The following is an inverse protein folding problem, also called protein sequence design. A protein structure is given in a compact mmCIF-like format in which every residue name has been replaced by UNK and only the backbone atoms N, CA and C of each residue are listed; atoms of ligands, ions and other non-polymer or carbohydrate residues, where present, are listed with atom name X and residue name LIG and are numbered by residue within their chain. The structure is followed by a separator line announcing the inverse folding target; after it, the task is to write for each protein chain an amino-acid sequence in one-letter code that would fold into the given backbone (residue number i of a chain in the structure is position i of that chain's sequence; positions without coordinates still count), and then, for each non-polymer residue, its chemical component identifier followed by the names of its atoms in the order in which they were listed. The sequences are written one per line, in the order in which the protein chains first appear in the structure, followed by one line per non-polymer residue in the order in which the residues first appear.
data_IF_162708000712
#
_entry.id   IF_162708000712
#
_cell.length_a   1.000
_cell.length_b   1.000
_cell.length_c   1.000
_cell.angle_alpha   90.00
_cell.angle_beta   90.00
_cell.angle_gamma   90.00
#
_symmetry.space_group_name_H-M   'P 1'
#
loop_
_entity.id
_entity.type
_entity.pdbx_description
1 polymer ?
#
# COMPACT_ATOMS: atom_id res chain seq x y z
N UNK A 1 -0.12 3.79 37.67
CA UNK A 1 -0.53 2.48 36.61
C UNK A 1 1.12 1.98 36.34
N UNK A 2 0.87 0.75 35.88
CA UNK A 2 1.96 0.35 35.06
C UNK A 2 2.04 0.84 33.96
N UNK A 3 2.99 1.00 33.01
CA UNK A 3 3.17 1.68 31.43
C UNK A 3 3.30 0.35 30.78
N UNK A 4 2.11 -0.04 30.21
CA UNK A 4 1.57 -0.89 29.13
C UNK A 4 1.85 -1.03 27.93
N UNK A 5 2.78 -1.41 27.36
CA UNK A 5 3.57 -1.51 25.45
C UNK A 5 2.62 -2.73 25.21
N UNK A 6 1.50 -2.48 24.57
CA UNK A 6 1.00 -3.35 23.50
C UNK A 6 1.81 -3.52 21.83
N UNK A 7 2.15 -4.68 21.75
CA UNK A 7 2.99 -5.02 20.68
C UNK A 7 3.20 -6.12 19.73
N UNK A 8 3.49 -6.46 18.57
CA UNK A 8 4.10 -7.82 18.47
C UNK A 8 5.62 -7.82 18.92
N UNK A 9 5.77 -9.58 19.11
CA UNK A 9 7.13 -9.91 19.24
C UNK A 9 7.98 -9.19 18.28
N UNK A 10 8.88 -8.53 18.10
CA UNK A 10 10.25 -8.14 17.00
C UNK A 10 9.71 -7.59 16.15
N UNK A 11 9.03 -6.06 16.72
CA UNK A 11 8.87 -4.95 16.17
C UNK A 11 10.30 -3.62 16.19
N UNK A 12 10.46 -3.29 15.08
CA UNK A 12 11.59 -1.69 14.97
C UNK A 12 10.81 -0.65 15.77
N UNK A 13 9.36 -0.48 15.53
CA UNK A 13 8.50 0.45 16.10
C UNK A 13 8.39 0.49 17.35
N UNK A 14 8.52 -0.95 17.90
CA UNK A 14 8.43 -1.02 19.43
C UNK A 14 9.38 -0.85 20.37
N UNK A 15 10.58 -1.32 19.12
CA UNK A 15 11.91 -0.37 20.12
C UNK A 15 12.18 0.54 20.74
N UNK A 16 11.65 1.23 19.46
CA UNK A 16 11.86 2.53 19.67
C UNK A 16 11.46 3.63 21.40
N UNK A 17 10.39 2.78 21.84
CA UNK A 17 9.82 3.23 23.08
C UNK A 17 10.94 2.28 23.93
N UNK A 18 11.20 1.15 23.91
CA UNK A 18 11.35 0.23 24.80
C UNK A 18 13.24 0.54 25.02
N UNK A 19 13.91 1.26 23.86
CA UNK A 19 15.25 1.81 23.73
C UNK A 19 14.91 3.13 24.57
N UNK A 20 14.26 3.99 24.23
CA UNK A 20 14.23 5.47 25.22
C UNK A 20 13.93 5.59 26.49
N UNK A 21 13.06 4.19 26.77
CA UNK A 21 12.99 3.86 28.33
C UNK A 21 13.93 3.55 29.08
N UNK A 22 14.99 2.82 28.60
CA UNK A 22 16.49 2.23 29.01
C UNK A 22 17.15 3.37 29.10
N UNK A 23 17.04 4.42 28.03
CA UNK A 23 17.72 5.92 28.59
C UNK A 23 17.40 6.73 29.28
N UNK A 24 15.83 6.89 29.62
CA UNK A 24 15.26 7.83 30.34
C UNK A 24 15.33 7.14 31.88
N UNK A 25 15.53 5.91 32.41
CA UNK A 25 15.39 4.75 33.17
C UNK A 25 13.76 5.13 33.68
N UNK A 26 12.60 4.86 32.72
CA UNK A 26 12.00 4.24 32.85
C UNK A 26 11.49 2.94 32.38
N UNK A 27 10.25 2.45 33.19
CA UNK A 27 9.88 0.74 33.26
C UNK A 27 9.04 0.71 32.00
N UNK A 28 8.67 0.08 31.18
CA UNK A 28 7.28 0.06 30.32
C UNK A 28 7.52 -1.18 30.09
N UNK A 29 6.39 -2.10 30.36
CA UNK A 29 6.28 -3.22 30.41
C UNK A 29 5.25 -3.83 29.19
N UNK A 30 6.04 -4.96 28.64
CA UNK A 30 5.34 -5.25 27.12
C UNK A 30 3.78 -6.09 27.84
N UNK A 31 2.53 -5.92 27.45
CA UNK A 31 1.37 -6.20 27.08
C UNK A 31 1.84 -8.59 27.12
N UNK A 32 1.22 -9.06 28.36
CA UNK A 32 1.51 -10.35 28.37
C UNK A 32 0.07 -10.83 27.04
N UNK A 33 1.12 -11.92 26.38
CA UNK A 33 0.04 -12.94 25.61
C UNK A 33 -0.53 -12.15 24.07
N UNK A 34 0.12 -10.67 23.83
CA UNK A 34 -0.54 -10.17 22.80
C UNK A 34 0.05 -10.71 21.74
N UNK A 35 -1.41 -11.11 20.72
CA UNK A 35 -1.18 -12.00 19.34
C UNK A 35 -1.54 -10.94 18.25
N UNK A 36 -0.42 -10.59 17.41
CA UNK A 36 -0.82 -9.58 16.04
C UNK A 36 -2.41 -10.46 15.30
N UNK A 37 -3.39 -9.47 14.63
CA UNK A 37 -3.93 -10.18 13.69
C UNK A 37 -5.31 -10.97 14.81
N UNK A 38 -5.28 -10.74 16.02
CA UNK A 38 -5.82 -10.94 17.60
C UNK A 38 -6.25 -10.15 18.20
N UNK A 39 -5.56 -10.18 18.84
CA UNK A 39 -5.51 -9.08 19.75
C UNK A 39 -5.93 -7.86 19.59
N UNK A 40 -5.19 -7.27 18.33
CA UNK A 40 -5.55 -6.19 17.86
C UNK A 40 -6.37 -5.81 17.30
N UNK A 41 -7.35 -6.54 16.63
CA UNK A 41 -8.53 -7.12 16.36
C UNK A 41 -10.18 -6.70 17.49
N UNK A 42 -10.11 -6.98 18.24
CA UNK A 42 -10.95 -6.88 19.51
C UNK A 42 -11.55 -5.23 19.67
N UNK A 43 -12.68 -5.52 20.20
CA UNK A 43 -13.27 -4.08 20.32
C UNK A 43 -12.59 -3.35 21.29
N UNK A 44 -11.88 -4.19 22.35
CA UNK A 44 -11.50 -3.52 23.77
C UNK A 44 -10.12 -3.08 23.09
N UNK A 45 -9.57 -3.06 22.23
CA UNK A 45 -8.26 -3.02 21.58
C UNK A 45 -8.43 -1.49 20.93
N UNK A 46 -9.58 -1.62 20.00
CA UNK A 46 -9.64 -0.69 19.03
C UNK A 46 -10.19 0.46 19.77
N UNK A 47 -10.62 0.40 21.27
CA UNK A 47 -10.69 1.99 22.17
C UNK A 47 -9.82 2.36 22.00
N UNK A 48 -8.78 1.72 21.95
CA UNK A 48 -6.84 2.08 22.44
C UNK A 48 -6.52 2.51 21.31
N UNK A 49 -7.00 2.23 19.96
CA UNK A 49 -6.22 2.62 18.79
C UNK A 49 -7.14 2.23 17.49
N UNK A 50 -8.12 3.03 17.04
CA UNK A 50 -9.32 2.87 16.24
C UNK A 50 -8.52 2.69 14.69
N UNK A 51 -7.37 2.36 14.49
CA UNK A 51 -6.31 1.96 13.31
C UNK A 51 -6.03 0.14 13.76
N UNK A 52 -5.77 -0.33 14.82
CA UNK A 52 -5.74 -1.27 14.72
C UNK A 52 -4.70 -1.69 15.06
N UNK A 53 -3.72 -0.78 15.09
CA UNK A 53 -1.95 -0.74 14.39
C UNK A 53 -1.68 -0.92 15.95
N UNK A 54 -0.32 -1.53 16.14
CA UNK A 54 0.72 -1.53 16.93
C UNK A 54 1.93 -1.03 16.77
N UNK A 55 2.56 -0.57 17.50
CA UNK A 55 2.46 -0.67 18.76
C UNK A 55 1.58 0.57 19.40
N UNK A 56 1.44 0.32 20.71
CA UNK A 56 0.02 1.38 21.45
C UNK A 56 0.55 1.28 23.03
N UNK A 57 1.02 1.88 23.50
CA UNK A 57 0.99 2.37 25.07
C UNK A 57 -0.25 3.28 26.10
N UNK A 58 -0.57 1.59 27.08
CA UNK A 58 -1.02 2.30 28.17
C UNK A 58 -0.88 3.23 28.92
N UNK A 59 -0.98 4.05 29.12
CA UNK A 59 -1.08 5.18 30.28
C UNK A 59 -1.99 5.47 31.28
N UNK A 60 -1.92 5.56 32.28
CA UNK A 60 -2.75 6.27 33.64
C UNK A 60 -3.53 7.13 33.16
N UNK A 61 -3.46 8.23 32.29
CA UNK A 61 -4.32 9.10 31.55
C UNK A 61 -5.15 8.76 30.43
N UNK A 62 -4.71 7.55 29.62
CA UNK A 62 -5.00 6.83 28.83
C UNK A 62 -4.45 6.76 27.50
N UNK A 63 -4.59 5.76 26.64
CA UNK A 63 -3.79 5.23 25.46
C UNK A 63 -2.83 6.27 24.44
N UNK A 64 -1.87 5.80 24.08
CA UNK A 64 -1.29 6.98 23.01
C UNK A 64 -0.60 5.65 22.32
N UNK A 65 -1.33 5.99 20.57
CA UNK A 65 -0.38 5.43 19.55
C UNK A 65 0.30 6.26 18.19
N UNK A 66 0.79 5.42 17.63
CA UNK A 66 1.91 5.90 16.90
C UNK A 66 3.35 6.09 17.63
N UNK A 67 4.37 5.24 16.83
CA UNK A 67 5.44 4.77 17.65
C UNK A 67 6.65 5.71 18.14
N UNK A 68 6.27 7.01 17.22
CA UNK A 68 7.24 7.96 17.25
C UNK A 68 6.85 8.99 18.35
N UNK A 69 5.20 8.71 18.83
CA UNK A 69 4.63 9.47 19.60
C UNK A 69 4.63 9.20 21.07
N UNK A 70 4.99 7.49 20.99
CA UNK A 70 4.75 6.80 21.98
C UNK A 70 6.76 6.81 22.97
N UNK A 71 7.45 7.15 22.10
CA UNK A 71 8.71 7.32 22.23
C UNK A 71 8.64 8.88 22.78
N UNK A 72 8.21 9.64 22.52
CA UNK A 72 8.10 11.46 22.62
C UNK A 72 7.60 11.14 24.00
N UNK A 73 6.02 10.55 24.41
CA UNK A 73 5.55 10.12 25.38
C UNK A 73 6.74 10.01 26.65
N UNK A 74 7.36 8.63 26.44
CA UNK A 74 8.04 7.72 27.18
C UNK A 74 9.66 9.07 27.45
N UNK A 75 10.22 9.87 26.86
CA UNK A 75 11.36 10.69 27.09
C UNK A 75 10.51 11.90 28.22
N UNK A 76 9.31 12.05 27.70
CA UNK A 76 8.77 13.33 28.38
C UNK A 76 8.21 12.91 30.13
N UNK A 77 8.41 11.58 30.29
CA UNK A 77 8.17 10.97 31.33
C UNK A 77 8.89 11.73 32.98
N UNK A 78 10.40 12.17 32.16
CA UNK A 78 11.15 12.81 33.16
C UNK A 78 12.26 13.64 32.57
N UNK A 79 12.01 15.06 33.37
CA UNK A 79 12.08 16.45 33.04
C UNK A 79 13.70 16.63 32.53
N UNK A 80 14.05 15.79 33.21
CA UNK A 80 16.15 15.86 33.36
C UNK A 80 16.62 14.69 32.29
N UNK A 81 16.56 14.80 31.02
CA UNK A 81 16.84 14.17 30.25
C UNK A 81 17.01 14.97 28.78
N UNK A 82 18.12 14.26 27.82
CA UNK A 82 18.74 14.66 26.86
C UNK A 82 18.00 14.72 25.76
N UNK A 83 17.10 13.72 25.67
CA UNK A 83 16.62 12.80 24.38
C UNK A 83 15.68 13.57 23.72
N UNK A 84 14.83 14.41 24.31
CA UNK A 84 14.65 15.79 23.32
C UNK A 84 15.53 17.09 22.89
N UNK A 85 16.29 17.31 23.35
CA UNK A 85 17.36 18.43 23.06
C UNK A 85 17.37 19.74 24.46
N UNK A 86 18.18 20.49 24.55
CA UNK A 86 18.22 20.73 25.62
C UNK A 86 17.93 22.45 25.36
N UNK A 87 17.56 23.20 24.30
CA UNK A 87 17.04 24.02 23.90
C UNK A 87 15.83 23.91 22.58
N UNK A 88 15.55 25.21 22.39
CA UNK A 88 14.42 25.08 21.30
C UNK A 88 14.92 24.08 20.13
N UNK A 89 16.04 25.36 19.71
CA UNK A 89 16.51 25.12 18.23
C UNK A 89 16.79 23.19 18.21
N UNK A 90 17.32 22.73 19.74
CA UNK A 90 17.43 21.70 19.51
C UNK A 90 16.11 20.50 19.48
N UNK A 91 15.26 20.78 19.71
CA UNK A 91 14.01 20.21 20.26
C UNK A 91 13.68 20.60 18.73
N UNK A 92 13.70 21.55 17.89
CA UNK A 92 13.01 21.32 16.60
C UNK A 92 14.18 20.39 15.61
N UNK A 93 15.78 20.54 15.94
CA UNK A 93 16.16 19.58 15.38
C UNK A 93 15.97 18.04 15.12
N UNK A 94 15.69 17.77 16.73
CA UNK A 94 15.31 16.55 16.97
C UNK A 94 13.73 15.92 16.24
N UNK A 95 12.83 17.37 16.15
CA UNK A 95 12.10 16.35 15.65
C UNK A 95 12.23 16.75 13.80
N UNK A 96 12.98 17.68 13.08
CA UNK A 96 13.11 17.26 12.12
C UNK A 96 14.11 16.20 11.58
N UNK A 97 14.52 15.60 12.29
CA UNK A 97 15.44 14.10 11.83
C UNK A 97 14.34 12.81 12.27
N UNK A 98 13.74 13.01 12.88
CA UNK A 98 12.64 11.90 13.23
C UNK A 98 11.45 11.96 11.89
N UNK A 99 11.29 13.21 11.36
CA UNK A 99 10.38 13.43 10.32
C UNK A 99 11.05 12.78 8.97
N UNK A 100 12.53 13.50 8.74
CA UNK A 100 13.12 12.89 7.84
C UNK A 100 13.10 11.68 7.80
N UNK A 101 13.32 10.91 9.38
CA UNK A 101 13.92 9.63 9.22
C UNK A 101 12.73 8.59 8.31
N UNK A 102 11.85 9.48 9.01
CA UNK A 102 10.25 8.19 8.81
C UNK A 102 9.87 8.18 7.56
N UNK A 103 9.94 9.81 6.62
CA UNK A 103 9.48 10.00 5.27
C UNK A 103 10.56 9.28 4.41
N UNK A 104 11.54 9.94 4.34
CA UNK A 104 13.15 9.76 3.31
C UNK A 104 13.19 8.33 3.46
N UNK A 105 13.64 8.16 4.52
CA UNK A 105 14.17 6.70 4.90
C UNK A 105 13.41 5.31 4.94
N UNK A 106 12.36 5.22 6.23
CA UNK A 106 11.55 4.01 6.65
C UNK A 106 10.35 3.84 5.15
N UNK A 107 10.23 5.37 4.99
CA UNK A 107 9.16 4.75 4.27
C UNK A 107 9.63 4.01 2.49
N UNK A 108 10.78 4.72 2.42
CA UNK A 108 11.48 4.15 1.33
C UNK A 108 11.64 2.62 1.07
N UNK A 109 12.80 2.34 2.49
CA UNK A 109 13.39 0.69 3.35
C UNK A 109 11.74 0.16 3.10
N UNK A 110 10.60 0.63 3.46
CA UNK A 110 8.98 0.07 3.55
C UNK A 110 8.82 -0.51 2.05
N UNK A 111 8.76 0.32 1.06
CA UNK A 111 8.52 -0.07 0.00
C UNK A 111 9.66 -1.19 -1.00
N UNK A 112 10.58 -1.18 -0.49
CA UNK A 112 12.14 -2.22 -0.61
C UNK A 112 11.27 -3.63 -0.11
N UNK A 113 11.10 -3.82 1.05
CA UNK A 113 10.89 -4.78 1.97
C UNK A 113 9.16 -5.59 1.55
N UNK A 114 8.55 -4.55 1.91
CA UNK A 114 6.92 -5.60 1.76
C UNK A 114 6.76 -5.82 0.50
N UNK A 115 7.02 -6.19 -0.42
CA UNK A 115 6.86 -6.93 -1.80
C UNK A 115 7.95 -8.34 -1.56
N UNK A 116 8.99 -7.85 -0.95
CA UNK A 116 9.58 -8.86 -0.64
C UNK A 116 8.93 -10.21 0.17
N UNK A 117 8.44 -10.11 1.07
CA UNK A 117 7.79 -10.26 2.52
C UNK A 117 6.33 -10.95 1.84
N UNK A 118 6.00 -10.55 1.15
CA UNK A 118 4.34 -10.97 0.79
C UNK A 118 3.50 -9.70 1.25
N UNK A 119 3.71 -8.76 1.42
CA UNK A 119 2.67 -7.89 2.35
C UNK A 119 2.32 -6.66 0.95
N UNK A 120 3.03 -6.44 -0.07
CA UNK A 120 2.84 -5.39 -1.19
C UNK A 120 2.81 -6.50 -2.34
N UNK A 121 2.49 -5.83 -3.50
CA UNK A 121 3.04 -6.29 -4.74
C UNK A 121 4.12 -5.80 -5.24
N UNK A 122 5.00 -6.50 -5.69
CA UNK A 122 6.22 -5.97 -6.59
C UNK A 122 5.81 -5.08 -8.17
N UNK A 123 6.39 -3.80 -7.77
CA UNK A 123 6.33 -2.74 -9.12
C UNK A 123 7.61 -2.25 -9.18
N UNK A 124 8.44 -2.35 -10.55
CA UNK A 124 10.09 -2.58 -10.49
C UNK A 124 9.95 -0.85 -10.63
N UNK A 125 9.04 0.24 -11.21
CA UNK A 125 9.03 1.78 -11.11
C UNK A 125 9.25 1.53 -9.92
N UNK A 126 8.44 1.60 -8.91
CA UNK A 126 8.25 1.67 -7.33
C UNK A 126 9.80 1.35 -6.84
N UNK A 127 10.33 0.36 -6.58
CA UNK A 127 11.37 -0.08 -6.36
C UNK A 127 12.41 1.08 -6.89
N UNK A 128 12.75 1.18 -7.93
CA UNK A 128 13.69 2.29 -9.15
C UNK A 128 13.54 3.44 -8.30
N UNK A 129 12.63 3.93 -8.16
CA UNK A 129 11.91 5.40 -7.31
C UNK A 129 12.55 5.23 -5.65
N UNK A 130 12.02 4.35 -4.99
CA UNK A 130 12.28 4.54 -3.98
C UNK A 130 14.23 4.34 -3.46
N UNK A 131 15.04 3.43 -4.62
CA UNK A 131 16.12 3.11 -3.91
C UNK A 131 16.95 4.53 -4.66
N UNK A 132 16.20 5.48 -5.92
CA UNK A 132 16.78 6.23 -5.83
C UNK A 132 16.70 7.78 -4.57
N UNK A 133 15.35 7.81 -4.02
CA UNK A 133 14.81 8.54 -2.97
C UNK A 133 15.69 7.82 -2.07
N UNK A 134 15.74 6.73 -1.82
CA UNK A 134 16.68 6.29 -0.83
C UNK A 134 18.25 6.90 -0.45
N UNK A 135 18.72 6.50 -1.89
CA UNK A 135 20.13 6.90 -2.16
C UNK A 135 20.41 8.66 -1.79
N UNK A 136 19.76 9.12 -2.21
CA UNK A 136 19.07 10.54 -1.71
C UNK A 136 19.27 11.12 -0.38
N UNK A 137 18.44 10.11 0.56
CA UNK A 137 18.38 10.14 2.06
C UNK A 137 19.82 10.05 2.45
N UNK A 138 20.01 8.84 2.45
CA UNK A 138 21.51 8.49 2.81
C UNK A 138 22.72 9.26 2.61
N UNK A 139 22.72 9.92 1.22
CA UNK A 139 23.80 11.11 0.94
C UNK A 139 23.87 11.94 1.84
N UNK A 140 22.32 12.71 1.74
CA UNK A 140 22.29 13.63 3.02
C UNK A 140 22.12 13.53 4.11
N UNK A 141 22.15 12.02 4.86
CA UNK A 141 22.22 12.29 6.56
C UNK A 141 24.16 11.81 6.11
N UNK A 142 24.66 10.75 4.81
CA UNK A 142 25.85 10.81 5.27
C UNK A 142 26.72 12.33 5.60
N UNK A 143 26.66 13.07 5.31
CA UNK A 143 27.04 14.66 4.86
C UNK A 143 26.94 14.86 6.09
N UNK A 144 26.00 15.03 6.88
CA UNK A 144 25.77 15.71 8.09
C UNK A 144 26.27 14.31 9.01
N UNK A 145 26.61 13.32 9.02
CA UNK A 145 27.07 12.79 9.93
C UNK A 145 28.67 12.72 9.55
N UNK A 146 29.56 13.19 8.55
CA UNK A 146 30.79 13.83 8.27
C UNK A 146 31.41 13.94 9.57
N UNK A 147 30.81 15.26 9.99
CA UNK A 147 31.06 16.14 11.19
C UNK A 147 30.79 15.87 12.87
N UNK A 148 29.35 15.10 12.40
CA UNK A 148 28.59 14.79 13.40
C UNK A 148 28.69 12.91 14.11
N UNK A 149 28.99 13.33 15.24
CA UNK A 149 28.62 11.77 16.08
C UNK A 149 27.42 11.18 16.33
N UNK A 150 26.54 12.20 16.62
CA UNK A 150 24.91 11.92 16.82
C UNK A 150 24.21 13.22 15.53
N UNK A 151 23.02 12.51 15.76
CA UNK A 151 22.52 13.66 14.88
C UNK A 151 21.99 15.19 15.24
N UNK A 152 21.60 15.25 16.57
CA UNK A 152 21.80 16.39 18.01
C UNK A 152 22.23 16.91 18.49
N UNK A 153 23.34 18.05 19.12
CA UNK A 153 24.36 17.91 19.93
C UNK A 153 25.39 16.61 20.11
N UNK A 154 25.44 16.59 21.29
CA UNK A 154 26.68 15.80 21.50
C UNK A 154 26.26 14.26 22.53
N UNK A 155 25.02 13.96 22.39
CA UNK A 155 24.69 12.69 23.11
C UNK A 155 23.67 12.17 22.00
N UNK A 156 22.77 11.16 22.57
CA UNK A 156 22.25 10.45 21.59
C UNK A 156 20.97 11.04 22.14
N UNK A 157 19.87 11.37 21.02
CA UNK A 157 18.50 12.09 21.25
C UNK A 157 17.49 10.64 20.80
N UNK A 158 16.21 11.15 20.90
CA UNK A 158 15.29 10.21 19.64
C UNK A 158 15.56 10.45 19.09
N UNK A 159 16.17 11.39 18.08
CA UNK A 159 16.50 11.41 16.69
C UNK A 159 17.17 10.28 16.48
N UNK A 160 18.49 9.77 16.86
CA UNK A 160 19.08 9.15 16.61
C UNK A 160 18.52 7.90 17.10
N UNK A 161 17.77 7.61 18.04
CA UNK A 161 17.05 5.78 18.55
C UNK A 161 15.76 5.74 17.38
N UNK A 162 15.29 7.00 16.66
CA UNK A 162 14.38 6.74 15.49
C UNK A 162 15.36 6.43 14.39
N UNK A 163 16.31 7.22 14.32
CA UNK A 163 16.74 7.03 13.03
C UNK A 163 17.37 5.40 12.75
N UNK A 164 18.36 5.51 13.94
CA UNK A 164 18.99 3.94 14.29
C UNK A 164 17.99 2.66 14.01
N UNK A 165 16.84 2.82 14.21
CA UNK A 165 15.68 1.72 14.32
C UNK A 165 14.74 1.63 12.92
N UNK A 166 14.96 2.79 12.46
CA UNK A 166 14.36 2.66 10.76
C UNK A 166 15.76 2.18 9.93
N UNK A 167 16.63 2.63 10.09
CA UNK A 167 17.71 1.79 9.66
C UNK A 167 18.20 0.55 9.48
N UNK A 168 17.63 0.28 11.18
CA UNK A 168 17.76 -1.40 11.27
C UNK A 168 17.00 -2.23 10.04
N UNK A 169 15.87 -2.07 9.99
CA UNK A 169 15.20 -2.98 8.90
C UNK A 169 16.01 -2.71 7.68
N UNK A 170 16.10 -1.58 7.27
CA UNK A 170 17.34 -1.46 5.99
C UNK A 170 18.62 -2.74 6.10
N UNK A 171 19.30 -2.53 6.84
CA UNK A 171 20.72 -3.17 7.47
C UNK A 171 20.29 -4.40 7.62
N UNK A 172 19.34 -4.74 8.51
CA UNK A 172 18.94 -6.24 8.57
C UNK A 172 17.92 -7.39 7.46
N UNK A 173 17.65 -6.44 6.16
CA UNK A 173 16.67 -7.23 5.26
C UNK A 173 16.99 -6.80 4.23
N UNK A 174 17.37 -5.13 3.93
CA UNK A 174 17.56 -4.85 2.48
C UNK A 174 18.86 -4.06 1.96
N UNK A 175 19.81 -3.46 2.72
CA UNK A 175 20.51 -3.08 2.67
C UNK A 175 22.25 -3.93 2.93
N UNK A 176 22.37 -4.06 1.93
CA UNK A 176 23.19 -5.50 1.30
C UNK A 176 25.01 -4.46 1.96
N UNK A 177 25.87 -5.10 1.90
CA UNK A 177 27.26 -4.27 2.38
C UNK A 177 27.79 -3.23 1.16
N UNK A 178 27.60 -3.99 0.13
CA UNK A 178 27.77 -3.08 -1.21
C UNK A 178 27.13 -1.90 -1.19
N UNK A 179 25.78 -1.42 -1.07
CA UNK A 179 25.05 -0.40 -0.38
C UNK A 179 26.00 0.41 0.85
N UNK A 180 25.83 -0.32 1.67
CA UNK A 180 26.20 0.33 2.84
C UNK A 180 27.64 1.14 2.60
N UNK A 181 28.46 0.86 1.86
CA UNK A 181 29.80 1.12 2.07
C UNK A 181 29.86 2.08 1.06
N UNK A 182 28.71 2.78 0.40
CA UNK A 182 28.89 4.33 -0.76
C UNK A 182 28.75 5.20 0.97
N UNK A 183 28.11 4.91 1.76
CA UNK A 183 27.49 5.83 2.86
C UNK A 183 28.44 5.58 4.30
N UNK A 184 29.49 5.63 4.30
CA UNK A 184 30.68 5.50 5.88
C UNK A 184 30.13 5.80 6.17
N UNK A 185 29.87 6.98 6.68
CA UNK A 185 29.20 7.53 7.84
C UNK A 185 28.12 7.60 8.57
N UNK A 186 26.91 6.72 7.64
CA UNK A 186 26.03 6.23 8.02
C UNK A 186 26.03 4.81 8.52
N UNK A 187 26.94 4.16 7.83
CA UNK A 187 27.03 2.86 8.15
C UNK A 187 28.02 2.98 9.73
N UNK A 188 29.30 3.80 10.12
CA UNK A 188 29.76 4.11 11.49
C UNK A 188 28.98 4.63 12.22
N UNK A 189 28.07 5.53 11.92
CA UNK A 189 26.62 6.18 12.93
C UNK A 189 26.30 4.72 13.25
N UNK A 190 25.51 4.06 12.39
CA UNK A 190 24.34 3.00 12.72
C UNK A 190 25.27 1.71 13.34
N UNK A 191 26.67 1.22 13.17
CA UNK A 191 27.20 0.51 14.08
C UNK A 191 27.66 1.01 15.52
N UNK A 192 27.98 2.03 15.35
CA UNK A 192 28.01 2.74 16.92
C UNK A 192 26.66 3.07 17.80
N UNK A 193 25.56 3.30 17.34
CA UNK A 193 24.42 3.27 18.10
C UNK A 193 23.75 1.71 18.37
N UNK A 194 23.81 1.01 17.28
CA UNK A 194 23.29 -0.87 18.01
C UNK A 194 24.25 -0.98 18.83
N UNK A 195 25.63 -0.99 18.96
CA UNK A 195 26.32 -1.31 20.22
C UNK A 195 26.20 -0.11 21.30
N UNK A 196 25.74 0.30 21.08
CA UNK A 196 25.32 0.67 22.69
C UNK A 196 24.84 -0.23 23.36
N UNK A 197 25.07 0.06 25.30
CA UNK A 197 24.19 -0.72 25.88
C UNK A 197 22.54 -0.76 25.76
N UNK A 198 22.24 0.67 26.06
CA UNK A 198 20.81 0.29 25.95
C UNK A 198 20.30 -0.18 24.52
N UNK A 199 21.08 0.00 23.41
CA UNK A 199 20.63 -0.47 22.04
C UNK A 199 20.73 -1.67 22.36
N UNK A 200 21.89 -2.38 22.66
CA UNK A 200 22.24 -3.86 22.77
C UNK A 200 21.13 -4.51 23.53
N UNK A 201 20.44 -4.43 24.77
CA UNK A 201 19.78 -4.39 25.99
C UNK A 201 18.31 -5.08 25.04
N UNK A 202 18.16 -4.35 24.09
CA UNK A 202 16.60 -4.35 23.37
C UNK A 202 16.97 -5.06 22.20
N UNK A 203 18.16 -4.86 21.56
CA UNK A 203 18.07 -5.03 20.07
C UNK A 203 18.67 -7.18 20.10
N UNK A 204 19.48 -7.00 21.17
CA UNK A 204 20.28 -8.25 20.81
C UNK A 204 22.28 -7.66 19.96
N UNK A 205 22.36 -8.79 19.56
CA UNK A 205 23.51 -8.76 18.27
C UNK A 205 22.58 -8.37 17.45
N UNK A 206 23.03 -7.42 16.66
CA UNK A 206 22.89 -7.25 15.31
C UNK A 206 23.52 -7.42 14.17
N UNK A 207 23.31 -8.48 12.94
CA UNK A 207 23.71 -9.18 11.77
C UNK A 207 23.61 -8.22 10.66
N UNK A 208 24.37 -7.66 9.86
CA UNK A 208 23.80 -7.03 8.16
C UNK A 208 23.67 -8.38 7.38
N UNK A 209 22.34 -7.83 6.42
CA UNK A 209 21.92 -8.84 5.59
C UNK A 209 23.21 -9.05 4.76
N UNK A 210 23.63 -10.45 4.37
CA UNK A 210 24.17 -10.35 2.90
C UNK A 210 23.62 -10.64 2.07
N UNK A 211 22.64 -10.93 1.77
CA UNK A 211 21.68 -10.67 0.60
C UNK A 211 19.91 -10.25 0.73
N UNK A 212 19.64 -9.53 -0.90
CA UNK A 212 18.35 -9.07 -0.33
C UNK A 212 17.22 -10.25 -0.61
N UNK A 213 16.63 -10.48 0.31
CA UNK A 213 15.42 -11.53 0.05
C UNK A 213 14.69 -11.58 -1.62
N UNK A 214 14.54 -12.40 -2.21
CA UNK A 214 14.50 -12.46 -3.34
C UNK A 214 12.98 -12.02 -3.91
N UNK A 215 12.13 -11.58 -4.88
CA UNK A 215 10.69 -11.31 -4.89
C UNK A 215 10.05 -12.70 -4.98
N UNK A 216 9.58 -12.75 -4.21
CA UNK A 216 8.51 -13.99 -4.39
C UNK A 216 8.10 -14.34 -5.59
N UNK A 217 8.42 -15.30 -6.67
CA UNK A 217 7.65 -15.14 -7.57
C UNK A 217 6.33 -16.01 -7.60
N UNK A 218 5.92 -15.63 -8.09
CA UNK A 218 4.15 -15.98 -8.66
C UNK A 218 3.93 -17.58 -8.60
N UNK A 219 4.32 -18.32 -7.60
CA UNK A 219 3.82 -20.08 -7.44
C UNK A 219 2.51 -20.14 -6.89
N UNK A 220 2.08 -20.66 -7.57
CA UNK A 220 0.55 -21.59 -6.92
C UNK A 220 0.86 -21.60 -5.32
N UNK A 221 -0.27 -21.76 -4.32
CA UNK A 221 0.30 -22.45 -3.37
C UNK A 221 0.32 -23.69 -3.16
N UNK A 222 1.61 -23.98 -2.41
CA UNK A 222 1.95 -25.19 -2.22
C UNK A 222 1.43 -25.60 -0.59
N UNK A 223 0.91 -26.83 -0.70
CA UNK A 223 -0.06 -27.32 0.81
C UNK A 223 1.08 -27.64 1.46
N UNK A 224 1.26 -26.93 2.69
CA UNK A 224 1.82 -27.34 3.65
C UNK A 224 0.92 -28.50 4.52
N UNK A 225 1.31 -29.85 4.62
CA UNK A 225 0.96 -30.63 5.45
C UNK A 225 0.72 -30.10 6.97
N UNK A 226 -0.67 -30.57 7.24
CA UNK A 226 -1.05 -30.15 8.73
C UNK A 226 -0.92 -31.84 9.73
N UNK A 227 0.19 -31.56 10.85
CA UNK A 227 0.37 -33.12 11.57
C UNK A 227 -1.33 -33.90 11.79
N UNK A 228 -0.93 -34.82 11.63
CA UNK A 228 -2.33 -35.70 11.85
C UNK A 228 -2.32 -35.86 13.79
N UNK A 229 -3.67 -35.21 14.35
CA UNK A 229 -4.02 -35.61 15.60
C UNK A 229 -4.41 -36.94 15.96
N UNK A 230 -4.26 -38.11 16.39
CA UNK A 230 -4.46 -39.32 16.80
C UNK A 230 -5.91 -39.56 17.04
N UNK A 231 -6.76 -40.53 17.12
CA UNK A 231 -8.30 -40.82 17.03
C UNK A 231 -8.33 -41.51 18.19
N UNK A 232 -9.43 -41.62 19.35
CA UNK A 232 -9.81 -42.70 20.09
C UNK A 232 -11.44 -42.02 20.27
N UNK A 233 -12.49 -42.80 20.69
CA UNK A 233 -13.61 -42.75 20.17
C UNK A 233 -14.68 -42.64 20.81
N UNK A 234 -15.92 -42.37 19.94
CA UNK A 234 -17.18 -41.96 21.11
C UNK A 234 -18.58 -43.04 20.94
N UNK A 235 -18.86 -43.39 21.75
CA UNK A 235 -20.12 -44.52 21.60
C UNK A 235 -21.71 -44.16 21.24
N UNK A 236 -22.39 -44.84 20.96
CA UNK A 236 -23.90 -44.25 20.35
C UNK A 236 -24.75 -43.73 21.45
N UNK A 237 -25.87 -43.31 21.31
CA UNK A 237 -26.69 -43.65 19.97
C UNK A 237 -27.64 -42.26 20.15
N UNK A 238 -28.00 -42.09 18.65
CA UNK A 238 -29.78 -41.64 18.64
C UNK A 238 -31.26 -41.90 19.41
N UNK A 239 -32.24 -41.08 19.26
CA UNK A 239 -33.27 -40.37 18.25
C UNK A 239 -33.23 -39.53 18.57
N UNK A 240 -33.90 -38.69 17.74
CA UNK A 240 -34.90 -37.24 17.27
C UNK A 240 -36.33 -37.93 17.33
N UNK A 241 -37.13 -36.84 16.98
CA UNK A 241 -37.38 -35.49 17.04
C UNK A 241 -38.40 -34.34 17.58
N UNK A 242 -38.23 -33.14 18.03
CA UNK A 242 -39.42 -31.47 17.99
C UNK A 242 -38.87 -30.71 18.37
N UNK A 243 -39.33 -30.00 16.74
CA UNK A 243 -39.09 -28.73 16.78
C UNK A 243 -39.96 -27.58 17.36
N UNK A 244 -39.80 -26.32 17.59
CA UNK A 244 -39.59 -25.06 16.73
C UNK A 244 -38.98 -24.31 17.26
N UNK A 245 -38.07 -23.11 16.70
CA UNK A 245 -37.85 -21.82 16.59
C UNK A 245 -37.54 -21.09 17.75
N UNK A 246 -35.99 -20.57 17.24
CA UNK A 246 -35.43 -18.85 17.34
C UNK A 246 -34.67 -19.00 18.89
N UNK A 247 -32.97 -19.21 18.98
CA UNK A 247 -32.44 -17.90 19.05
C UNK A 247 -30.77 -17.90 18.42
N UNK A 248 -30.36 -17.17 17.96
CA UNK A 248 -28.68 -17.22 17.29
C UNK A 248 -27.43 -17.72 18.03
N UNK A 249 -26.83 -18.49 17.31
CA UNK A 249 -25.35 -18.49 17.42
C UNK A 249 -24.59 -19.07 16.39
N UNK A 250 -23.67 -18.75 15.88
CA UNK A 250 -22.39 -18.90 15.66
C UNK A 250 -22.28 -19.97 14.56
N UNK A 251 -22.01 -19.84 13.45
CA UNK A 251 -21.24 -20.78 12.63
C UNK A 251 -19.81 -20.55 11.82
N UNK A 252 -18.92 -20.99 11.86
CA UNK A 252 -17.50 -21.05 11.60
C UNK A 252 -17.04 -20.20 10.57
N UNK A 253 -15.78 -19.66 10.60
CA UNK A 253 -15.37 -18.04 9.58
C UNK A 253 -15.52 -18.83 8.48
N UNK A 254 -15.84 -17.81 7.66
CA UNK A 254 -16.09 -17.56 5.97
C UNK A 254 -14.65 -17.88 5.46
N UNK A 255 -14.45 -18.34 4.46
CA UNK A 255 -13.41 -18.26 3.14
C UNK A 255 -13.32 -16.71 2.92
N UNK A 256 -12.23 -16.42 3.00
CA UNK A 256 -11.72 -15.24 1.94
C UNK A 256 -12.76 -14.51 0.93
N UNK A 257 -13.26 -13.59 1.06
CA UNK A 257 -14.44 -13.06 0.41
C UNK A 257 -13.75 -13.11 -1.30
N UNK A 258 -14.24 -13.79 -2.18
CA UNK A 258 -13.90 -13.96 -3.41
C UNK A 258 -14.46 -12.12 -3.80
N UNK A 259 -13.44 -12.22 -4.68
CA UNK A 259 -14.32 -10.50 -5.87
C UNK A 259 -16.08 -10.78 -6.22
N UNK A 260 -16.99 -10.17 -6.15
CA UNK A 260 -17.84 -9.98 -6.75
C UNK A 260 -18.31 -10.69 -7.74
N UNK A 261 -17.14 -10.09 -8.33
CA UNK A 261 -16.81 -10.67 -9.99
C UNK A 261 -16.41 -11.84 -10.43
N UNK A 262 -15.63 -12.81 -9.41
CA UNK A 262 -15.28 -13.81 -9.34
C UNK A 262 -16.74 -15.20 -9.43
N UNK A 263 -17.81 -14.39 -9.12
CA UNK A 263 -19.07 -15.07 -8.78
C UNK A 263 -20.10 -15.02 -10.25
N UNK A 264 -19.22 -14.19 -10.96
CA UNK A 264 -20.26 -13.80 -12.06
C UNK A 264 -20.24 -15.36 -13.43
N UNK A 265 -20.92 -15.82 -13.71
CA UNK A 265 -21.13 -17.10 -14.73
C UNK A 265 -19.70 -16.47 -16.24
N UNK A 266 -18.49 -17.98 -16.31
CA UNK A 266 -17.85 -17.46 -16.63
C UNK A 266 -18.49 -16.76 -18.42
N UNK A 267 -17.94 -15.84 -18.52
CA UNK A 267 -18.10 -15.44 -20.37
C UNK A 267 -16.98 -15.59 -20.82
N UNK A 268 -17.86 -15.69 -22.20
CA UNK A 268 -16.92 -16.31 -23.02
C UNK A 268 -16.36 -15.36 -23.52
N UNK A 269 -15.69 -13.81 -23.52
CA UNK A 269 -14.48 -12.91 -23.36
C UNK A 269 -13.81 -13.36 -22.45
N UNK A 270 -12.64 -13.79 -22.93
CA UNK A 270 -11.51 -13.43 -21.90
C UNK A 270 -10.52 -12.37 -22.01
N UNK A 271 -11.21 -11.30 -21.22
CA UNK A 271 -9.82 -9.95 -21.10
C UNK A 271 -9.01 -10.02 -21.45
N UNK A 272 -7.81 -10.82 -20.93
CA UNK A 272 -6.61 -11.15 -21.28
C UNK A 272 -6.34 -11.11 -22.38
N UNK A 273 -7.05 -12.28 -23.22
CA UNK A 273 -6.95 -12.18 -25.03
C UNK A 273 -7.20 -10.71 -25.68
N UNK A 274 -8.70 -10.56 -25.45
CA UNK A 274 -8.51 -9.18 -25.69
C UNK A 274 -7.65 -8.02 -25.81
N UNK A 275 -7.11 -7.88 -24.27
CA UNK A 275 -5.73 -7.01 -24.01
C UNK A 275 -4.47 -7.38 -25.02
N UNK A 276 -4.43 -8.56 -25.02
CA UNK A 276 -3.43 -8.81 -25.79
C UNK A 276 -3.12 -9.24 -27.39
N UNK A 277 -4.35 -9.09 -27.74
CA UNK A 277 -5.06 -8.55 -29.00
C UNK A 277 -4.74 -7.61 -29.95
N UNK A 278 -5.33 -6.57 -28.69
CA UNK A 278 -5.55 -4.93 -29.02
C UNK A 278 -3.87 -4.59 -29.05
N UNK A 279 -2.89 -5.44 -27.92
CA UNK A 279 -1.43 -4.85 -27.96
C UNK A 279 -0.53 -5.17 -29.03
N UNK A 280 -1.02 -6.11 -29.43
CA UNK A 280 0.11 -7.19 -30.47
C UNK A 280 -0.76 -6.30 -31.86
N UNK A 281 -1.68 -5.66 -32.29
CA UNK A 281 -2.12 -5.00 -33.42
C UNK A 281 -1.02 -3.76 -34.23
N UNK A 282 -0.77 -3.20 -34.70
CA UNK A 282 0.13 -2.54 -34.77
C UNK A 282 -0.34 -2.03 -36.24
N UNK A 283 -1.10 -2.56 -37.22
CA UNK A 283 -1.26 -1.99 -38.14
C UNK A 283 -2.51 -3.04 -38.60
N UNK A 284 -3.75 -2.35 -39.46
CA UNK A 284 -5.02 -2.94 -39.81
C UNK A 284 -5.47 -3.28 -38.67
N UNK A 285 -6.01 -1.89 -37.98
CA UNK A 285 -6.60 -2.20 -36.66
C UNK A 285 -8.16 -2.01 -36.53
N UNK A 286 -8.80 -1.72 -37.89
CA UNK A 286 -10.21 -2.10 -38.34
C UNK A 286 -10.33 -3.26 -38.10
N UNK A 287 -9.62 -4.24 -39.00
CA UNK A 287 -9.58 -5.35 -39.50
C UNK A 287 -9.07 -6.92 -38.06
N UNK A 288 -8.19 -6.73 -37.41
CA UNK A 288 -7.59 -7.14 -36.83
C UNK A 288 -8.18 -6.94 -35.24
N UNK A 289 -8.19 -5.71 -34.60
CA UNK A 289 -8.55 -5.60 -33.20
C UNK A 289 -9.73 -5.28 -33.55
N UNK A 290 -10.30 -4.58 -34.24
CA UNK A 290 -12.52 -4.63 -34.15
C UNK A 290 -12.29 -5.50 -34.44
N UNK A 291 -12.79 -6.23 -35.13
CA UNK A 291 -13.23 -7.85 -35.84
C UNK A 291 -13.21 -8.58 -34.69
N UNK A 292 -11.45 -8.65 -33.94
CA UNK A 292 -11.72 -9.78 -32.61
C UNK A 292 -12.28 -9.24 -31.34
N UNK A 293 -12.25 -7.76 -31.59
CA UNK A 293 -13.26 -7.54 -30.19
C UNK A 293 -14.81 -7.79 -29.89
N UNK A 294 -14.95 -7.74 -31.34
CA UNK A 294 -16.54 -8.05 -31.70
C UNK A 294 -16.90 -9.50 -31.35
N UNK A 295 -15.80 -10.02 -32.16
CA UNK A 295 -15.78 -11.51 -32.24
C UNK A 295 -15.92 -12.12 -30.80
N UNK A 296 -14.88 -11.27 -29.85
CA UNK A 296 -14.58 -11.87 -28.32
C UNK A 296 -15.86 -11.67 -27.94
N UNK A 297 -16.91 -9.79 -27.78
CA UNK A 297 -17.34 -9.39 -26.90
C UNK A 297 -18.50 -10.19 -26.67
N UNK A 298 -18.65 -10.33 -25.54
CA UNK A 298 -20.19 -11.26 -24.55
C UNK A 298 -20.67 -10.30 -23.88
N UNK A 299 -22.35 -9.85 -24.71
CA UNK A 299 -23.41 -8.51 -23.76
C UNK A 299 -23.93 -9.00 -22.48
N UNK A 300 -23.77 -10.62 -22.12
CA UNK A 300 -24.00 -10.78 -21.27
C UNK A 300 -23.05 -11.26 -20.18
N UNK A 301 -21.15 -11.23 -20.52
CA UNK A 301 -20.56 -11.18 -19.69
C UNK A 301 -19.86 -9.70 -19.28
N UNK A 302 -20.00 -8.84 -20.16
CA UNK A 302 -19.10 -7.44 -20.24
C UNK A 302 -20.46 -6.36 -20.31
N UNK A 303 -20.75 -5.46 -20.28
CA UNK A 303 -21.09 -3.85 -20.18
C UNK A 303 -19.87 -2.95 -20.85
N UNK A 304 -20.36 -2.32 -21.79
CA UNK A 304 -19.49 -1.07 -22.33
C UNK A 304 -19.72 0.14 -22.13
N UNK A 305 -19.42 1.01 -21.44
CA UNK A 305 -19.88 2.41 -20.92
C UNK A 305 -19.15 3.81 -22.08
N UNK A 306 -19.92 4.93 -22.10
CA UNK A 306 -18.99 5.91 -22.47
C UNK A 306 -19.22 6.94 -21.20
N UNK A 307 -18.35 7.63 -20.91
CA UNK A 307 -17.68 8.48 -20.05
C UNK A 307 -17.43 9.53 -20.55
N UNK A 308 -18.06 10.52 -19.94
CA UNK A 308 -17.63 12.08 -20.71
C UNK A 308 -17.56 12.87 -19.09
N UNK A 309 -16.73 13.79 -19.33
CA UNK A 309 -16.00 14.71 -18.67
C UNK A 309 -17.07 15.83 -18.03
N UNK A 310 -17.39 15.76 -17.00
CA UNK A 310 -19.01 17.11 -16.87
C UNK A 310 -18.60 18.60 -16.68
N UNK A 311 -16.94 18.74 -16.16
CA UNK A 311 -16.67 19.86 -16.05
C UNK A 311 -15.85 20.33 -17.53
N UNK A 312 -15.69 20.16 -18.37
CA UNK A 312 -15.30 20.22 -19.66
C UNK A 312 -14.73 21.55 -19.91
N UNK A 313 -15.48 22.52 -19.45
CA UNK A 313 -14.71 24.01 -19.59
C UNK A 313 -13.83 24.28 -18.39
N UNK A 314 -13.44 23.66 -17.86
CA UNK A 314 -12.01 23.76 -16.47
C UNK A 314 -10.83 23.80 -17.41
N UNK A 315 -10.88 22.72 -18.44
CA UNK A 315 -10.06 22.39 -18.75
C UNK A 315 -9.01 23.26 -20.09
N UNK A 316 -8.33 24.06 -19.41
CA UNK A 316 -8.39 25.52 -20.40
C UNK A 316 -6.93 25.01 -20.43
N UNK A 317 -5.81 24.54 -20.00
CA UNK A 317 -4.28 24.08 -20.04
C UNK A 317 -4.21 22.54 -20.41
N UNK A 318 -3.66 21.93 -21.87
CA UNK A 318 -3.38 20.70 -22.43
C UNK A 318 -2.80 19.64 -20.85
N UNK A 319 -1.46 20.23 -20.55
CA UNK A 319 -0.70 19.68 -19.92
C UNK A 319 -1.25 18.82 -18.50
N UNK A 320 -2.43 19.51 -17.73
CA UNK A 320 -3.07 20.16 -16.78
C UNK A 320 -3.94 18.41 -17.14
N UNK A 321 -4.72 18.62 -17.67
CA UNK A 321 -5.94 18.12 -18.75
C UNK A 321 -5.78 16.30 -18.90
N UNK A 322 -4.20 16.40 -19.27
CA UNK A 322 -3.89 14.97 -19.40
C UNK A 322 -3.02 14.67 -18.28
N UNK A 323 -2.32 15.73 -17.37
CA UNK A 323 -2.50 14.76 -15.78
C UNK A 323 -3.86 14.24 -15.46
N UNK A 324 -4.69 14.83 -15.16
CA UNK A 324 -5.74 14.58 -14.44
C UNK A 324 -6.13 13.45 -15.07
N UNK A 325 -6.68 12.92 -16.47
CA UNK A 325 -6.92 11.94 -16.84
C UNK A 325 -5.57 10.48 -16.47
N UNK A 326 -4.36 10.83 -16.37
CA UNK A 326 -3.30 9.89 -16.23
C UNK A 326 -3.44 9.71 -14.36
N UNK A 327 -3.56 10.70 -13.53
CA UNK A 327 -4.86 10.16 -12.11
C UNK A 327 -5.94 9.16 -11.51
N UNK A 328 -6.71 9.87 -12.81
CA UNK A 328 -8.06 8.70 -13.24
C UNK A 328 -7.50 7.87 -13.43
N UNK A 329 -6.93 7.22 -14.71
CA UNK A 329 -6.35 5.86 -14.68
C UNK A 329 -5.73 4.94 -13.55
N UNK A 330 -4.53 6.24 -13.04
CA UNK A 330 -3.98 5.00 -11.69
C UNK A 330 -4.82 4.65 -10.59
N UNK A 331 -6.33 5.58 -10.55
CA UNK A 331 -6.50 5.11 -9.05
C UNK A 331 -8.12 3.81 -9.85
N UNK A 332 -7.99 3.30 -11.16
CA UNK A 332 -8.80 2.75 -12.04
C UNK A 332 -8.05 1.37 -11.33
N UNK A 333 -6.61 1.31 -11.07
CA UNK A 333 -5.51 0.31 -11.35
C UNK A 333 -6.09 -0.72 -10.46
N UNK A 334 -7.07 -0.26 -9.71
CA UNK A 334 -8.03 -1.94 -8.55
C UNK A 334 -9.05 -2.54 -9.62
N UNK A 335 -9.33 -1.82 -10.44
CA UNK A 335 -10.67 -2.84 -11.87
C UNK A 335 -9.32 -3.31 -12.53
N UNK A 336 -7.94 -2.66 -12.90
CA UNK A 336 -6.91 -3.74 -14.09
C UNK A 336 -7.57 -5.22 -14.46
N UNK A 337 -7.72 -5.97 -13.57
CA UNK A 337 -8.28 -7.05 -13.83
C UNK A 337 -9.44 -7.60 -14.40
N UNK A 338 -10.29 -6.63 -14.51
CA UNK A 338 -11.91 -7.01 -14.82
C UNK A 338 -12.33 -5.81 -15.68
N UNK A 339 -11.56 -4.89 -16.17
CA UNK A 339 -12.15 -3.76 -16.87
C UNK A 339 -10.84 -3.38 -18.15
N UNK A 340 -11.37 -2.90 -19.14
CA UNK A 340 -10.45 -2.32 -20.07
C UNK A 340 -11.26 -0.39 -20.43
N UNK A 341 -9.80 0.02 -20.49
CA UNK A 341 -10.68 1.62 -20.88
C UNK A 341 -9.96 2.01 -21.67
N UNK A 342 -10.46 3.48 -22.36
CA UNK A 342 -9.76 4.06 -23.16
C UNK A 342 -10.33 5.62 -23.07
N UNK A 343 -9.29 6.75 -23.04
CA UNK A 343 -9.65 7.89 -22.54
C UNK A 343 -9.15 8.61 -23.75
N UNK A 344 -9.63 9.70 -24.43
CA UNK A 344 -9.43 10.43 -25.07
C UNK A 344 -9.73 12.01 -24.66
N UNK A 345 -8.53 12.42 -25.22
CA UNK A 345 -8.33 14.16 -24.83
C UNK A 345 -8.61 15.00 -26.60
N UNK A 346 -9.86 15.43 -26.43
CA UNK A 346 -10.13 16.11 -27.52
C UNK A 346 -10.26 17.85 -27.70
N UNK A 347 -9.36 18.57 -28.76
CA UNK A 347 -9.60 19.59 -29.06
C UNK A 347 -8.39 20.29 -29.34
N UNK A 348 -8.25 21.02 -30.27
CA UNK A 348 -6.94 21.63 -30.76
C UNK A 348 -6.90 23.44 -29.87
N UNK A 349 -7.76 23.52 -29.38
CA UNK A 349 -7.95 24.48 -28.61
C UNK A 349 -8.65 24.48 -27.01
N UNK A 350 -8.32 25.45 -26.11
CA UNK A 350 -9.01 25.19 -25.01
C UNK A 350 -10.64 25.67 -24.93
N UNK A 351 -11.65 25.21 -24.66
CA UNK A 351 -11.53 24.36 -23.93
C UNK A 351 -11.53 22.49 -23.98
N UNK A 352 -10.51 21.87 -23.54
CA UNK A 352 -10.08 20.52 -24.01
C UNK A 352 -11.24 19.65 -23.56
N UNK A 353 -11.21 18.42 -23.91
CA UNK A 353 -13.05 17.91 -23.95
C UNK A 353 -12.95 16.53 -23.75
N UNK A 354 -12.63 15.55 -22.57
CA UNK A 354 -12.18 14.44 -21.85
C UNK A 354 -13.57 13.45 -22.37
N UNK A 355 -13.35 12.85 -23.08
CA UNK A 355 -14.62 11.67 -23.15
C UNK A 355 -13.64 9.99 -23.21
N UNK A 356 -14.37 8.79 -22.82
CA UNK A 356 -13.59 7.66 -22.59
C UNK A 356 -14.93 6.45 -22.59
N UNK A 357 -13.96 5.21 -22.78
CA UNK A 357 -15.08 3.96 -23.64
C UNK A 357 -14.43 3.22 -22.33
N UNK A 358 -15.57 2.67 -21.44
CA UNK A 358 -14.69 1.79 -20.84
C UNK A 358 -15.62 0.75 -20.80
N UNK A 359 -15.18 -0.77 -20.80
CA UNK A 359 -15.71 -2.01 -20.65
C UNK A 359 -15.47 -3.24 -19.06
N UNK A 360 -16.49 -2.61 -18.54
CA UNK A 360 -16.35 -4.12 -17.49
C UNK A 360 -16.82 -4.87 -17.54
N UNK A 361 -16.27 -5.68 -16.53
CA UNK A 361 -16.86 -7.23 -16.29
C UNK A 361 -18.62 -7.17 -15.42
N UNK A 362 -19.70 -7.82 -15.79
CA UNK A 362 -20.85 -7.87 -15.73
C UNK A 362 -21.67 -6.83 -16.16
N UNK A 363 -22.95 -6.56 -15.90
CA UNK A 363 -24.19 -5.99 -16.70
C UNK A 363 -23.69 -4.36 -16.47
N UNK A 364 -23.06 -3.81 -15.10
CA UNK A 364 -23.54 -2.36 -14.55
C UNK A 364 -21.83 -2.47 -14.65
N UNK A 365 -21.47 -1.31 -13.68
CA UNK A 365 -20.56 -0.81 -13.37
C UNK A 365 -20.24 -1.27 -11.88
N UNK A 366 -18.88 -1.94 -12.06
CA UNK A 366 -19.13 -2.96 -10.22
C UNK A 366 -19.10 -1.58 -9.07
N UNK A 367 -19.87 -2.04 -7.97
CA UNK A 367 -20.11 -0.84 -7.24
C UNK A 367 -18.67 -0.51 -6.17
N UNK A 368 -18.21 -1.08 -5.86
CA UNK A 368 -16.58 -1.27 -5.17
C UNK A 368 -15.55 -0.12 -5.90
N UNK A 369 -16.10 0.26 -7.28
CA UNK A 369 -15.49 1.13 -8.29
C UNK A 369 -16.21 3.10 -8.20
N UNK A 370 -17.15 2.43 -7.43
CA UNK A 370 -17.83 3.82 -7.32
C UNK A 370 -17.85 4.19 -5.90
N UNK A 371 -17.50 3.45 -4.88
CA UNK A 371 -17.37 3.34 -3.46
C UNK A 371 -15.66 3.66 -3.37
N UNK A 372 -14.80 3.52 -3.97
CA UNK A 372 -13.50 3.32 -3.88
C UNK A 372 -12.85 4.97 -4.53
N UNK A 373 -13.42 4.88 -5.84
CA UNK A 373 -12.76 5.88 -7.30
C UNK A 373 -13.81 7.20 -7.11
N UNK A 374 -13.75 7.77 -6.39
CA UNK A 374 -14.60 9.63 -6.16
C UNK A 374 -14.11 10.26 -7.50
N UNK A 375 -13.54 9.97 -7.99
CA UNK A 375 -13.65 10.68 -9.81
C UNK A 375 -14.62 10.11 -10.60
N UNK A 376 -15.21 8.45 -10.00
CA UNK A 376 -16.47 8.51 -11.18
C UNK A 376 -17.91 9.33 -11.31
N UNK A 377 -18.08 10.25 -9.96
CA UNK A 377 -18.78 11.21 -9.87
C UNK A 377 -17.98 12.17 -10.40
N UNK A 378 -17.61 12.74 -11.00
CA UNK A 378 -16.80 13.54 -12.44
C UNK A 378 -17.48 13.09 -14.02
N UNK A 379 -17.75 12.00 -14.11
CA UNK A 379 -17.71 11.77 -15.04
C UNK A 379 -19.48 11.56 -15.27
N UNK A 380 -20.25 11.47 -16.23
CA UNK A 380 -21.60 11.21 -16.95
C UNK A 380 -21.18 9.85 -17.28
N UNK A 381 -21.48 8.92 -16.74
CA UNK A 381 -21.35 7.35 -17.59
C UNK A 381 -22.58 7.20 -18.21
N UNK A 382 -22.67 6.47 -19.42
CA UNK A 382 -24.17 5.93 -20.49
C UNK A 382 -24.07 4.91 -20.67
N UNK A 383 -24.66 4.02 -20.49
CA UNK A 383 -24.02 2.74 -20.98
C UNK A 383 -24.36 2.49 -22.96
N UNK A 384 -23.55 1.79 -23.30
CA UNK A 384 -23.71 1.92 -24.97
C UNK A 384 -24.61 1.10 -25.30
N UNK A 385 -25.75 1.29 -26.22
CA UNK A 385 -26.59 0.78 -26.71
C UNK A 385 -25.97 -0.11 -28.29
N UNK A 386 -26.02 -1.14 -27.84
CA UNK A 386 -25.46 -2.75 -29.25
C UNK A 386 -26.22 -2.57 -30.10
N UNK A 387 -27.49 -1.78 -30.00
CA UNK A 387 -28.30 -1.83 -31.17
C UNK A 387 -28.58 -0.91 -32.21
N UNK A 388 -27.71 0.73 -31.69
CA UNK A 388 -27.48 1.44 -32.01
C UNK A 388 -26.59 1.22 -32.56
N UNK A 389 -26.19 1.45 -34.20
CA UNK A 389 -25.20 1.11 -35.38
C UNK A 389 -24.36 2.60 -34.84
N UNK A 390 -24.77 3.97 -35.06
CA UNK A 390 -23.69 4.76 -34.45
C UNK A 390 -23.53 4.62 -33.31
N UNK A 391 -23.87 4.65 -32.33
CA UNK A 391 -22.95 3.91 -31.06
C UNK A 391 -22.18 2.79 -31.36
N UNK A 392 -22.24 1.82 -31.93
CA UNK A 392 -21.17 0.76 -32.22
C UNK A 392 -19.96 1.58 -33.11
N UNK A 393 -20.35 2.37 -33.75
CA UNK A 393 -19.45 3.03 -34.75
C UNK A 393 -18.39 4.16 -33.80
N UNK A 394 -19.17 4.49 -33.10
CA UNK A 394 -18.09 5.84 -31.74
C UNK A 394 -17.82 4.38 -31.00
N UNK A 395 -17.85 3.63 -30.47
CA UNK A 395 -16.94 2.68 -29.97
C UNK A 395 -15.75 2.11 -30.63
N UNK A 396 -15.75 1.51 -32.18
CA UNK A 396 -14.80 1.34 -32.92
C UNK A 396 -13.85 2.22 -32.91
N UNK A 397 -14.01 3.88 -33.68
CA UNK A 397 -13.42 4.89 -33.03
C UNK A 397 -12.41 5.17 -32.07
N UNK A 398 -12.87 5.43 -31.29
CA UNK A 398 -12.74 5.29 -29.86
C UNK A 398 -11.13 4.24 -29.46
N UNK A 399 -11.97 2.63 -29.79
CA UNK A 399 -10.88 2.02 -29.82
C UNK A 399 -9.94 2.04 -30.77
N UNK A 400 -9.85 2.17 -32.23
CA UNK A 400 -9.03 3.02 -32.96
C UNK A 400 -8.17 4.24 -33.11
N UNK A 401 -8.40 4.98 -31.78
CA UNK A 401 -7.92 6.36 -31.95
C UNK A 401 -7.85 7.27 -33.04
N UNK A 402 -8.86 6.81 -34.10
CA UNK A 402 -9.84 7.85 -34.94
C UNK A 402 -9.30 8.85 -34.65
N UNK A 403 -8.65 9.86 -35.64
CA UNK A 403 -8.79 11.21 -36.00
C UNK A 403 -9.06 11.70 -37.18
N UNK A 404 -9.66 12.60 -37.61
CA UNK A 404 -10.51 13.50 -36.12
C UNK A 404 -11.63 12.64 -35.49
N UNK A 405 -11.75 12.50 -34.41
CA UNK A 405 -12.83 11.92 -33.45
C UNK A 405 -13.89 13.24 -33.43
N UNK A 406 -15.14 12.94 -33.62
CA UNK A 406 -16.42 13.73 -34.10
C UNK A 406 -16.33 15.00 -34.40
N UNK A 407 -15.13 15.10 -35.31
CA UNK A 407 -14.84 16.36 -35.84
C UNK A 407 -14.06 17.56 -35.31
N UNK A 408 -13.41 16.87 -34.58
CA UNK A 408 -12.48 18.15 -33.80
C UNK A 408 -11.23 16.96 -33.62
N UNK A 409 -10.13 17.30 -33.50
CA UNK A 409 -8.64 17.26 -33.80
C UNK A 409 -8.42 16.13 -32.12
N UNK A 410 -7.57 15.43 -32.07
CA UNK A 410 -7.09 14.43 -31.35
C UNK A 410 -5.77 14.82 -30.78
N UNK A 411 -6.12 15.00 -29.29
CA UNK A 411 -4.77 15.31 -29.01
C UNK A 411 -4.28 14.64 -28.10
N UNK A 412 -4.50 13.67 -27.47
CA UNK A 412 -3.96 12.47 -26.83
C UNK A 412 -4.97 11.51 -26.76
N UNK A 413 -4.50 9.82 -26.43
CA UNK A 413 -5.49 8.87 -26.46
C UNK A 413 -4.61 7.86 -25.37
N UNK A 414 -5.28 7.80 -23.97
CA UNK A 414 -4.55 7.04 -23.27
C UNK A 414 -5.34 5.49 -22.65
N UNK A 415 -4.67 4.68 -23.09
CA UNK A 415 -5.20 3.14 -22.79
C UNK A 415 -5.26 2.60 -21.28
N UNK A 416 -6.05 2.28 -20.83
CA UNK A 416 -6.26 1.42 -19.77
C UNK A 416 -6.25 -0.13 -19.82
N UNK A 417 -4.98 -0.62 -19.50
CA UNK A 417 -4.98 -1.83 -19.73
C UNK A 417 -4.53 -2.78 -18.56
#
# INVERSE_FOLDING_TARGET
MALILHAASTNKNTYKALIAAEYNGVHVQLAPNFEMGVSNKTPQFLKLNPLGKVPVLETPDGPVFESNAIARYVARLKGDNSLLGSSLIEQAQVDQWIDFSSLEIDSNILKLLLPRVGFAPYLAPVEEAANAALKRALGALNTHLASNTYLVGHTVTLADIITTLNLYLGFTKVLVKSVTSEFPHVERYFWTLVNQPNFRKVLGQVKQTEAVLPIPSAKKPSKETKPKAKEEPKKEAKPEPVKPAEVAEEEAPKPKAKNPLDLLPPSKMILDEWKRLYSNTKTNFREVAIKGFWDMYDPEGYSLWFCDYKYQDENTVSFVTLNKVGGFLQRMDLVRKYAFGKMLVIGSQPPFKVKGLWLFRGPEIPQFVIDECYDMELYDWTKVDLSDEAQKERVNQMIEDYEPFEGEPLLDAKCFK
#
